data_IF_253645147056
#
_entry.id   IF_253645147056
#
_cell.length_a   1.000
_cell.length_b   1.000
_cell.length_c   1.000
_cell.angle_alpha   90.00
_cell.angle_beta   90.00
_cell.angle_gamma   90.00
#
_symmetry.space_group_name_H-M   'P 1'
#
loop_
_entity.id
_entity.type
_entity.pdbx_description
1 polymer ?
#
# COMPACT_ATOMS: atom_id res chain seq x y z
N UNK A 1 -24.06 -12.39 -11.16
CA UNK A 1 -24.69 -10.95 -11.14
C UNK A 1 -25.25 -10.82 -12.55
N UNK A 2 -26.59 -11.00 -12.77
CA UNK A 2 -27.64 -11.39 -14.26
C UNK A 2 -27.50 -10.33 -14.21
N UNK A 3 -28.01 -9.21 -14.11
CA UNK A 3 -27.81 -7.74 -14.74
C UNK A 3 -26.84 -7.18 -15.11
N UNK A 4 -25.66 -7.80 -15.09
CA UNK A 4 -24.24 -7.44 -15.94
C UNK A 4 -24.56 -8.14 -17.05
N UNK A 5 -24.93 -9.39 -17.14
CA UNK A 5 -24.98 -9.94 -18.16
C UNK A 5 -25.71 -8.71 -19.54
N UNK A 6 -26.77 -8.50 -19.12
CA UNK A 6 -28.03 -7.54 -19.62
C UNK A 6 -27.82 -6.41 -19.71
N UNK A 7 -26.94 -5.32 -19.08
CA UNK A 7 -26.94 -3.85 -18.85
C UNK A 7 -24.87 -3.88 -19.69
N UNK A 8 -24.35 -4.89 -19.55
CA UNK A 8 -22.82 -4.73 -20.18
C UNK A 8 -22.81 -4.23 -21.84
N UNK A 9 -22.79 -3.64 -22.15
CA UNK A 9 -22.21 -3.35 -23.72
C UNK A 9 -21.15 -4.71 -23.89
N UNK A 10 -21.55 -5.21 -25.26
CA UNK A 10 -20.75 -6.40 -26.11
C UNK A 10 -19.19 -6.27 -26.26
N UNK A 11 -18.26 -6.82 -25.74
CA UNK A 11 -16.98 -6.91 -24.94
C UNK A 11 -16.17 -6.53 -26.36
N UNK A 12 -15.62 -5.28 -26.38
CA UNK A 12 -15.02 -4.90 -27.50
C UNK A 12 -13.99 -5.81 -28.04
N UNK A 13 -13.52 -5.75 -29.62
CA UNK A 13 -12.79 -7.14 -29.79
C UNK A 13 -11.50 -7.13 -29.75
N UNK A 14 -10.69 -8.44 -29.19
CA UNK A 14 -9.16 -8.48 -28.20
C UNK A 14 -8.31 -8.23 -29.76
N UNK A 15 -8.34 -7.44 -29.81
CA UNK A 15 -7.17 -6.46 -30.23
C UNK A 15 -5.28 -7.30 -30.07
N UNK A 16 -4.65 -7.46 -31.00
CA UNK A 16 -3.37 -8.00 -30.34
C UNK A 16 -2.72 -6.67 -29.67
N UNK A 17 -2.61 -5.42 -29.74
CA UNK A 17 -2.73 -4.14 -29.05
C UNK A 17 -3.06 -4.90 -27.35
N UNK A 18 -4.45 -4.92 -27.46
CA UNK A 18 -4.98 -5.08 -25.78
C UNK A 18 -4.50 -6.23 -25.15
N UNK A 19 -4.26 -7.76 -26.32
CA UNK A 19 -3.37 -8.52 -25.22
C UNK A 19 -2.30 -8.73 -24.93
N UNK A 20 -1.61 -7.33 -25.71
CA UNK A 20 0.08 -7.10 -25.78
C UNK A 20 -0.09 -6.10 -24.05
N UNK A 21 -1.26 -5.22 -23.77
CA UNK A 21 -0.78 -4.67 -22.39
C UNK A 21 -1.60 -5.53 -21.54
N UNK A 22 -2.33 -6.78 -21.79
CA UNK A 22 -3.05 -7.36 -20.74
C UNK A 22 -1.80 -8.21 -20.29
N UNK A 23 -0.89 -8.67 -21.05
CA UNK A 23 0.48 -9.01 -20.93
C UNK A 23 1.31 -8.49 -20.13
N UNK A 24 1.45 -7.44 -20.13
CA UNK A 24 2.41 -6.43 -19.55
C UNK A 24 1.83 -6.13 -18.16
N UNK A 25 0.35 -5.90 -18.07
CA UNK A 25 -0.09 -5.80 -16.75
C UNK A 25 0.03 -7.29 -15.87
N UNK A 26 -0.21 -8.50 -16.65
CA UNK A 26 -0.14 -9.42 -15.87
C UNK A 26 1.35 -9.76 -15.34
N UNK A 27 2.04 -9.88 -16.38
CA UNK A 27 3.44 -9.81 -15.65
C UNK A 27 4.65 -9.36 -15.47
N UNK A 28 4.20 -8.15 -15.90
CA UNK A 28 5.16 -6.86 -15.07
C UNK A 28 4.20 -6.35 -13.62
N UNK A 29 3.03 -5.92 -13.78
CA UNK A 29 2.13 -5.21 -13.17
C UNK A 29 1.68 -5.75 -11.98
N UNK A 30 1.31 -7.13 -11.88
CA UNK A 30 1.13 -8.03 -10.94
C UNK A 30 2.07 -9.30 -10.61
N UNK A 31 2.04 -10.11 -11.66
CA UNK A 31 3.35 -11.31 -11.25
C UNK A 31 4.53 -10.83 -10.93
N UNK A 32 5.48 -10.14 -11.19
CA UNK A 32 6.61 -9.62 -11.05
C UNK A 32 6.78 -8.54 -9.59
N UNK A 33 5.85 -7.49 -9.59
CA UNK A 33 5.32 -6.57 -8.78
C UNK A 33 4.99 -7.43 -7.32
N UNK A 34 4.70 -8.52 -7.35
CA UNK A 34 3.86 -9.24 -6.15
C UNK A 34 4.82 -10.27 -5.57
N UNK A 35 5.50 -10.63 -6.89
CA UNK A 35 6.69 -11.41 -6.34
C UNK A 35 8.28 -10.73 -5.55
N UNK A 36 8.15 -9.56 -5.86
CA UNK A 36 8.92 -8.71 -5.17
C UNK A 36 8.52 -8.28 -3.58
N UNK A 37 6.98 -7.83 -3.38
CA UNK A 37 6.85 -7.34 -2.68
C UNK A 37 6.38 -8.45 -1.64
N UNK A 38 5.84 -9.48 -1.72
CA UNK A 38 6.34 -11.12 -1.03
C UNK A 38 7.82 -11.28 -0.60
N UNK A 39 8.65 -11.12 -1.30
CA UNK A 39 9.83 -11.33 -0.73
C UNK A 39 10.80 -10.34 0.02
N UNK A 40 10.29 -8.88 -0.66
CA UNK A 40 10.75 -7.65 0.51
C UNK A 40 9.45 -8.12 2.22
N UNK A 41 8.27 -8.37 2.10
CA UNK A 41 8.16 -7.73 3.13
C UNK A 41 8.48 -8.90 4.37
N UNK A 42 9.10 -10.56 3.63
CA UNK A 42 9.59 -11.56 4.01
C UNK A 42 10.45 -11.51 4.78
N UNK A 43 10.99 -10.23 4.94
CA UNK A 43 12.79 -9.63 5.16
C UNK A 43 12.69 -8.53 5.77
N UNK A 44 11.43 -7.34 6.12
CA UNK A 44 11.59 -6.46 6.77
C UNK A 44 10.60 -6.81 7.91
N UNK A 45 10.73 -5.70 9.21
CA UNK A 45 9.45 -5.77 10.51
C UNK A 45 8.45 -4.69 9.81
N UNK A 46 7.38 -5.50 10.69
CA UNK A 46 5.91 -5.36 10.39
C UNK A 46 5.83 -3.82 10.31
N UNK A 47 6.50 -2.47 10.93
CA UNK A 47 6.83 -1.13 11.18
C UNK A 47 7.59 -0.80 9.92
N UNK A 48 7.82 -0.94 9.25
CA UNK A 48 8.92 -0.97 7.80
C UNK A 48 7.51 -1.27 6.58
N UNK A 49 7.02 -1.72 7.22
CA UNK A 49 5.75 -2.37 6.25
C UNK A 49 4.99 -1.95 5.90
N UNK A 50 4.18 -1.10 7.02
CA UNK A 50 3.59 -0.37 7.11
C UNK A 50 3.74 0.88 6.82
N UNK A 51 5.17 1.80 6.37
CA UNK A 51 5.90 2.61 5.60
C UNK A 51 5.41 2.55 4.56
N UNK A 52 5.53 1.33 3.98
CA UNK A 52 5.60 1.14 2.20
C UNK A 52 4.59 1.26 2.15
N UNK A 53 3.08 0.70 2.71
CA UNK A 53 2.04 1.28 2.34
C UNK A 53 1.68 2.46 2.27
N UNK A 54 2.21 3.31 3.31
CA UNK A 54 1.67 4.97 3.29
C UNK A 54 2.20 5.55 1.91
N UNK A 55 3.12 4.97 1.56
CA UNK A 55 4.13 5.72 0.23
C UNK A 55 2.66 5.26 -0.88
N UNK A 56 1.83 4.23 -0.86
CA UNK A 56 0.95 4.58 -1.64
C UNK A 56 -0.14 5.43 -1.95
N UNK A 57 -0.41 6.10 -1.43
CA UNK A 57 -1.35 7.46 -1.27
C UNK A 57 -0.36 8.36 -1.79
N UNK A 58 0.99 8.57 -1.02
CA UNK A 58 2.05 9.65 -1.40
C UNK A 58 2.23 9.68 -3.18
N UNK A 59 2.69 8.12 -3.54
CA UNK A 59 2.57 8.17 -4.87
C UNK A 59 1.34 8.68 -5.69
N UNK A 60 -0.04 7.93 -5.28
CA UNK A 60 -0.85 8.90 -6.32
C UNK A 60 -1.29 10.52 -6.21
N UNK A 61 -0.84 10.94 -5.19
CA UNK A 61 -1.13 12.38 -5.46
C UNK A 61 -0.11 13.07 -5.89
N UNK A 62 1.36 12.62 -6.10
CA UNK A 62 2.36 13.16 -6.88
C UNK A 62 2.18 12.65 -8.19
N UNK A 63 1.77 11.62 -8.51
CA UNK A 63 1.69 11.19 -10.33
C UNK A 63 0.15 12.33 -10.29
N UNK A 64 -0.91 12.15 -9.54
CA UNK A 64 -2.03 12.55 -9.65
C UNK A 64 -2.25 14.36 -10.09
N UNK A 65 -1.32 14.86 -9.75
CA UNK A 65 -1.24 16.46 -9.62
C UNK A 65 -0.45 16.66 -10.97
N UNK A 66 0.46 16.24 -11.30
CA UNK A 66 1.36 16.66 -12.65
C UNK A 66 0.95 16.08 -13.98
N UNK A 67 0.40 14.46 -13.79
CA UNK A 67 0.48 13.90 -14.65
C UNK A 67 -1.25 13.58 -14.80
N UNK A 68 -2.13 13.57 -13.86
CA UNK A 68 -3.34 13.90 -14.38
C UNK A 68 -3.78 15.30 -14.76
N UNK A 69 -2.91 16.10 -14.24
CA UNK A 69 -3.89 17.65 -14.29
C UNK A 69 -4.69 17.64 -12.83
N UNK A 70 -4.77 16.75 -11.94
CA UNK A 70 -5.90 16.78 -10.42
C UNK A 70 -5.80 17.86 -9.85
N UNK A 71 -6.25 18.85 -9.93
CA UNK A 71 -6.08 20.00 -8.41
C UNK A 71 -6.63 19.19 -7.38
N UNK A 72 -5.80 18.85 -6.23
CA UNK A 72 -6.26 18.54 -4.75
C UNK A 72 -7.27 20.17 -4.86
N UNK A 73 -8.86 19.49 -4.32
CA UNK A 73 -9.65 20.18 -3.92
C UNK A 73 -9.23 20.97 -2.66
N UNK A 74 -9.50 21.64 -1.45
CA UNK A 74 -9.31 22.03 -0.34
C UNK A 74 -9.69 21.27 0.81
N UNK A 75 -11.13 19.76 0.17
CA UNK A 75 -11.63 19.19 0.86
C UNK A 75 -10.75 17.86 0.82
N UNK A 76 -10.13 17.48 -0.15
CA UNK A 76 -9.11 16.81 -0.34
C UNK A 76 -7.67 16.65 0.01
N UNK A 77 -7.36 18.28 0.46
CA UNK A 77 -6.14 18.41 1.25
C UNK A 77 -6.42 17.89 2.26
N UNK A 78 -7.74 18.65 3.19
CA UNK A 78 -7.97 18.37 5.04
C UNK A 78 -8.19 16.93 4.62
N UNK A 79 -8.99 16.00 4.00
CA UNK A 79 -8.28 14.40 4.18
C UNK A 79 -7.69 13.49 4.06
N UNK A 80 -6.62 14.37 3.47
CA UNK A 80 -5.48 13.79 3.44
C UNK A 80 -4.70 14.17 4.48
N UNK A 81 -4.39 15.68 5.10
CA UNK A 81 -4.09 15.93 6.02
C UNK A 81 -4.56 15.16 7.64
N UNK A 82 -5.89 14.95 7.45
CA UNK A 82 -6.31 14.13 8.42
C UNK A 82 -6.16 12.64 8.32
N UNK A 83 -5.80 12.19 7.16
CA UNK A 83 -5.31 10.48 7.19
C UNK A 83 -3.91 10.76 7.69
N UNK A 84 -3.00 11.49 6.92
CA UNK A 84 -1.72 11.66 7.70
C UNK A 84 -1.07 12.12 9.00
N UNK A 85 -2.13 12.52 9.49
CA UNK A 85 -2.13 13.40 10.95
C UNK A 85 -2.53 11.87 11.77
N UNK A 86 -3.47 11.07 11.50
CA UNK A 86 -4.39 10.03 12.56
C UNK A 86 -2.97 8.88 12.19
N UNK A 87 -2.04 8.72 11.03
CA UNK A 87 -1.13 7.57 10.87
C UNK A 87 0.26 8.12 12.05
N UNK A 88 0.56 9.19 11.38
CA UNK A 88 1.38 9.62 12.50
C UNK A 88 1.02 9.73 14.02
N UNK A 89 -0.03 9.93 14.60
CA UNK A 89 -0.40 9.55 15.72
C UNK A 89 -0.46 8.52 16.34
N UNK A 90 -0.94 7.72 14.96
CA UNK A 90 -0.93 6.00 15.68
C UNK A 90 0.65 4.92 15.35
N UNK A 91 1.38 5.49 15.02
CA UNK A 91 2.88 5.26 14.56
C UNK A 91 3.28 5.36 16.13
N UNK A 92 2.78 6.79 16.51
CA UNK A 92 3.62 7.03 18.03
C UNK A 92 2.74 6.13 19.33
N UNK A 93 1.69 6.14 19.44
CA UNK A 93 1.06 5.60 20.31
C UNK A 93 1.42 3.97 20.12
N UNK A 94 1.99 3.27 18.98
CA UNK A 94 2.61 1.84 18.37
C UNK A 94 4.09 1.50 18.95
N UNK A 95 4.62 3.21 19.46
CA UNK A 95 6.48 2.73 19.62
C UNK A 95 6.27 1.15 20.43
N UNK A 96 6.96 0.14 20.31
CA UNK A 96 7.29 -0.95 21.53
C UNK A 96 7.75 0.20 22.80
N UNK A 97 6.91 -0.12 23.87
CA UNK A 97 8.29 0.57 25.02
C UNK A 97 9.40 -1.14 24.96
N UNK A 98 10.09 -0.41 24.24
CA UNK A 98 11.61 -1.93 24.60
C UNK A 98 11.32 -2.16 26.21
N UNK A 99 10.45 -3.35 26.93
CA UNK A 99 10.87 -3.38 27.97
C UNK A 99 12.10 -4.33 28.31
N UNK A 100 12.58 -3.35 28.81
CA UNK A 100 13.97 -3.79 29.70
C UNK A 100 13.52 -5.34 30.93
N UNK A 101 13.69 -6.18 30.06
CA UNK A 101 13.28 -7.09 30.76
C UNK A 101 14.67 -7.50 31.22
N UNK A 102 14.32 -6.86 32.83
CA UNK A 102 15.34 -6.99 33.93
C UNK A 102 15.31 -8.16 34.23
N UNK A 103 16.82 -8.64 33.78
CA UNK A 103 16.72 -10.14 33.80
C UNK A 103 17.35 -9.93 35.80
N UNK A 104 16.56 -10.91 36.50
CA UNK A 104 16.45 -10.31 38.28
C UNK A 104 17.21 -11.53 38.00
N UNK A 105 18.68 -11.40 38.81
CA UNK A 105 20.12 -11.48 39.21
C UNK A 105 18.97 -13.34 39.58
N UNK A 106 19.66 -14.03 39.38
CA UNK A 106 19.44 -15.63 39.97
C UNK A 106 20.29 -15.74 41.19
N UNK A 107 19.29 -15.71 42.09
CA UNK A 107 19.91 -15.61 43.78
C UNK A 107 20.83 -17.21 43.77
N UNK A 108 21.48 -16.67 43.77
CA UNK A 108 22.36 -18.29 45.00
C UNK A 108 21.46 -18.95 45.48
N UNK A 109 21.67 -19.95 45.37
CA UNK A 109 21.29 -21.59 45.95
C UNK A 109 22.62 -22.36 45.73
N UNK A 110 23.01 -22.74 47.41
CA UNK A 110 23.94 -24.47 47.49
C UNK A 110 25.50 -24.00 46.91
#
# INVERSE_FOLDING_TARGET
MPLALIMEPALPPLTATNMAWLIWLGLIGAAATYALWFRGIARIEAGAVSILGMMSPVTAVLLGWPVLGQSLTVVQGLGAAIILGSVWAGQRANRPSVGVATMSPLKSCA
#
